data_IF_003941318206
#
_entry.id   IF_003941318206
#
_cell.length_a   1.000
_cell.length_b   1.000
_cell.length_c   1.000
_cell.angle_alpha   90.00
_cell.angle_beta   90.00
_cell.angle_gamma   90.00
#
_symmetry.space_group_name_H-M   'P 1'
#
loop_
_entity.id
_entity.type
_entity.pdbx_description
1 polymer ?
#
# COMPACT_ATOMS: atom_id res chain seq x y z
N UNK A 1 -5.04 2.20 27.59
CA UNK A 1 -5.86 2.99 27.44
C UNK A 1 -5.54 3.00 25.93
N UNK A 2 -6.94 1.95 25.79
CA UNK A 2 -7.51 1.51 24.42
C UNK A 2 -7.93 3.03 23.80
N UNK A 3 -7.55 3.08 22.29
CA UNK A 3 -8.14 4.23 21.32
C UNK A 3 -9.48 4.14 21.09
N UNK A 4 -10.07 4.89 21.39
CA UNK A 4 -11.32 5.24 21.71
C UNK A 4 -11.97 5.08 19.80
N UNK A 5 -12.20 3.91 19.21
CA UNK A 5 -12.90 3.85 17.56
C UNK A 5 -13.59 4.81 17.80
N UNK A 6 -13.76 5.87 16.55
CA UNK A 6 -14.75 6.74 16.24
C UNK A 6 -15.56 6.09 15.73
N UNK A 7 -16.70 5.80 16.26
CA UNK A 7 -18.04 4.92 15.48
C UNK A 7 -18.27 6.20 14.36
N UNK A 8 -17.50 5.95 12.92
CA UNK A 8 -18.15 6.77 12.30
C UNK A 8 -19.36 6.67 11.64
N UNK A 9 -20.32 7.00 11.05
CA UNK A 9 -21.81 7.21 11.05
C UNK A 9 -21.61 6.87 9.39
N UNK A 10 -21.77 5.63 9.03
CA UNK A 10 -21.69 5.36 7.46
C UNK A 10 -22.69 5.94 6.44
N UNK A 11 -23.12 6.14 5.44
CA UNK A 11 -25.01 6.84 5.02
C UNK A 11 -24.63 5.94 4.25
N UNK A 12 -25.73 5.52 3.48
CA UNK A 12 -26.22 4.70 2.28
C UNK A 12 -26.69 5.55 1.27
N UNK A 13 -26.42 5.17 0.55
CA UNK A 13 -27.36 5.50 -0.47
C UNK A 13 -27.50 4.78 -1.89
N UNK A 14 -28.98 4.72 -2.22
CA UNK A 14 -29.64 3.78 -3.16
C UNK A 14 -29.99 4.21 -4.49
N UNK A 15 -29.67 3.40 -5.69
CA UNK A 15 -30.03 3.92 -7.12
C UNK A 15 -30.57 2.42 -7.73
N UNK A 16 -31.12 2.34 -8.64
CA UNK A 16 -31.44 1.40 -9.61
C UNK A 16 -30.98 1.22 -11.18
N UNK A 17 -30.42 0.23 -11.62
CA UNK A 17 -29.62 -0.19 -12.91
C UNK A 17 -30.12 -1.36 -13.44
N UNK A 18 -30.22 -1.21 -14.96
CA UNK A 18 -31.28 -2.34 -15.94
C UNK A 18 -29.79 -2.69 -16.30
N UNK A 19 -30.13 -4.14 -16.58
CA UNK A 19 -29.19 -5.18 -17.34
C UNK A 19 -29.77 -5.55 -18.24
N UNK A 20 -29.20 -5.53 -19.58
CA UNK A 20 -29.96 -6.33 -20.79
C UNK A 20 -30.32 -7.67 -20.86
N UNK A 21 -29.23 -8.95 -20.45
CA UNK A 21 -29.73 -10.39 -20.54
C UNK A 21 -28.90 -10.86 -19.31
N UNK A 22 -29.45 -11.85 -18.85
CA UNK A 22 -28.71 -12.73 -17.77
C UNK A 22 -27.51 -13.38 -18.04
N UNK A 23 -26.37 -12.93 -16.59
CA UNK A 23 -24.95 -13.56 -16.85
C UNK A 23 -24.47 -12.83 -15.66
N UNK A 24 -23.06 -12.97 -15.85
CA UNK A 24 -22.19 -12.47 -14.75
C UNK A 24 -21.88 -11.12 -15.51
N UNK A 25 -21.97 -9.81 -14.00
CA UNK A 25 -21.73 -9.02 -14.51
C UNK A 25 -20.52 -8.41 -13.56
N UNK A 26 -19.61 -7.65 -13.95
CA UNK A 26 -18.24 -6.99 -12.58
C UNK A 26 -18.90 -5.83 -12.34
N UNK A 27 -18.79 -5.60 -11.62
CA UNK A 27 -19.22 -4.06 -10.77
C UNK A 27 -17.98 -3.36 -10.13
N UNK A 28 -18.17 -2.34 -10.52
CA UNK A 28 -17.05 -1.10 -10.18
C UNK A 28 -17.44 -0.02 -9.08
N UNK A 29 -17.32 -0.35 -7.80
CA UNK A 29 -17.73 1.12 -6.97
C UNK A 29 -16.07 1.92 -6.89
N UNK A 30 -16.56 2.97 -7.02
CA UNK A 30 -15.67 4.09 -6.88
C UNK A 30 -16.31 5.36 -5.71
N UNK A 31 -15.74 5.74 -4.84
CA UNK A 31 -16.13 6.31 -3.35
C UNK A 31 -15.95 7.66 -3.94
N UNK A 32 -15.33 7.91 -4.77
CA UNK A 32 -15.12 9.38 -5.47
C UNK A 32 -14.23 10.13 -4.23
N UNK A 33 -13.55 9.46 -3.06
CA UNK A 33 -12.20 9.60 -2.61
C UNK A 33 -10.63 8.89 -2.63
N UNK A 34 -9.98 9.38 -2.43
CA UNK A 34 -8.06 9.43 -2.39
C UNK A 34 -8.22 8.46 -1.50
N UNK A 35 -8.94 7.76 -0.94
CA UNK A 35 -8.87 6.59 0.33
C UNK A 35 -10.58 6.44 0.96
N UNK A 36 -11.04 5.04 0.74
CA UNK A 36 -12.01 4.40 1.11
C UNK A 36 -12.23 4.40 2.74
N UNK A 37 -12.67 4.25 3.73
CA UNK A 37 -13.02 4.08 4.96
C UNK A 37 -13.76 2.85 5.28
N UNK A 38 -14.83 2.12 4.07
CA UNK A 38 -15.81 0.98 3.71
C UNK A 38 -16.20 0.83 2.45
N UNK A 39 -16.02 0.00 1.92
CA UNK A 39 -16.36 -0.56 1.01
C UNK A 39 -17.94 -1.62 1.41
N UNK A 40 -19.01 -1.09 0.52
CA UNK A 40 -20.25 -2.28 1.23
C UNK A 40 -21.01 -1.91 -0.23
N UNK A 41 -21.49 -3.09 -0.85
CA UNK A 41 -22.19 -3.36 -2.10
C UNK A 41 -23.36 -4.66 -1.86
N UNK A 42 -25.12 -4.20 -1.76
CA UNK A 42 -25.59 -4.88 -2.05
C UNK A 42 -26.94 -4.77 -3.34
N UNK A 43 -27.30 -5.80 -3.30
CA UNK A 43 -28.20 -5.88 -4.81
C UNK A 43 -29.09 -6.79 -4.32
N UNK A 44 -30.55 -6.28 -4.61
CA UNK A 44 -31.74 -6.77 -4.41
C UNK A 44 -31.51 -7.45 -2.84
N UNK A 45 -31.14 -6.12 -2.03
CA UNK A 45 -30.80 -6.52 -0.41
C UNK A 45 -29.92 -7.57 -0.02
N UNK A 46 -29.23 -8.12 -0.87
CA UNK A 46 -28.09 -9.26 -0.99
C UNK A 46 -26.80 -8.47 -0.96
N UNK A 47 -26.20 -8.81 0.52
CA UNK A 47 -25.31 -8.00 0.65
C UNK A 47 -23.71 -8.75 -0.36
N UNK A 48 -23.16 -8.13 -0.90
CA UNK A 48 -22.03 -9.13 -1.61
C UNK A 48 -20.32 -8.44 -0.96
N UNK A 49 -20.27 -7.32 -0.89
CA UNK A 49 -19.57 -6.51 -0.48
C UNK A 49 -19.40 -5.86 1.08
N UNK A 50 -18.79 -6.09 2.03
CA UNK A 50 -18.52 -5.42 3.34
C UNK A 50 -17.13 -5.65 4.10
N UNK A 51 -16.74 -4.77 3.62
CA UNK A 51 -15.49 -4.51 4.43
C UNK A 51 -15.15 -3.01 4.52
N UNK A 52 -14.38 -2.70 5.95
CA UNK A 52 -14.28 -1.86 6.75
C UNK A 52 -12.72 -2.07 7.15
N UNK A 53 -11.86 -0.78 6.77
CA UNK A 53 -10.65 -0.91 6.48
C UNK A 53 -10.34 0.72 6.76
N UNK A 54 -9.25 1.32 7.38
CA UNK A 54 -8.48 2.60 7.44
C UNK A 54 -8.12 2.64 5.99
N UNK A 55 -7.39 2.18 5.60
CA UNK A 55 -6.79 2.05 4.47
C UNK A 55 -6.96 1.42 2.98
N UNK A 56 -8.69 1.43 2.73
CA UNK A 56 -8.86 1.26 1.63
C UNK A 56 -8.48 1.69 0.27
N UNK A 57 -8.69 1.07 -0.79
CA UNK A 57 -8.54 2.08 -1.89
C UNK A 57 -9.71 2.62 -2.47
N UNK A 58 -9.41 3.68 -2.84
CA UNK A 58 -10.72 4.10 -3.24
C UNK A 58 -11.77 3.61 -4.53
N UNK A 59 -11.43 2.52 -4.66
CA UNK A 59 -12.01 1.54 -5.64
C UNK A 59 -12.21 0.47 -4.98
N UNK A 60 -13.55 -0.72 -5.14
CA UNK A 60 -13.48 -1.99 -5.01
C UNK A 60 -14.62 -2.67 -6.16
N UNK A 61 -13.95 -3.69 -6.94
CA UNK A 61 -14.80 -4.86 -7.76
C UNK A 61 -15.32 -6.04 -7.36
N UNK A 62 -16.19 -6.61 -7.81
CA UNK A 62 -16.87 -7.99 -7.93
C UNK A 62 -17.23 -8.64 -8.90
N UNK A 63 -17.55 -9.10 -9.07
CA UNK A 63 -18.63 -10.32 -10.05
C UNK A 63 -19.16 -11.22 -9.88
N UNK A 64 -20.66 -11.06 -10.00
CA UNK A 64 -22.15 -11.45 -9.52
C UNK A 64 -22.89 -11.84 -10.46
N UNK A 65 -23.80 -12.35 -10.38
CA UNK A 65 -24.79 -13.49 -11.12
C UNK A 65 -25.67 -12.34 -11.23
N UNK A 66 -26.40 -12.14 -12.40
CA UNK A 66 -27.96 -10.98 -12.22
C UNK A 66 -28.54 -11.61 -13.41
N UNK A 67 -29.79 -11.57 -12.99
CA UNK A 67 -30.86 -11.54 -14.26
C UNK A 67 -31.15 -10.29 -15.08
N UNK A 68 -31.73 -10.74 -16.26
CA UNK A 68 -32.03 -9.23 -16.85
C UNK A 68 -33.22 -9.15 -16.75
N UNK A 69 -33.14 -7.43 -16.19
CA UNK A 69 -34.14 -6.51 -15.74
C UNK A 69 -33.20 -5.28 -14.95
N UNK A 70 -34.61 -4.99 -14.04
CA UNK A 70 -34.26 -3.62 -13.26
C UNK A 70 -33.67 -4.66 -11.64
N UNK A 71 -32.14 -3.83 -11.31
CA UNK A 71 -31.79 -4.12 -10.36
C UNK A 71 -31.44 -2.91 -9.01
N UNK A 72 -31.60 -3.34 -8.02
CA UNK A 72 -31.54 -2.16 -6.75
C UNK A 72 -30.36 -2.54 -6.10
N UNK A 73 -29.39 -0.75 -6.25
CA UNK A 73 -27.97 -1.33 -5.70
C UNK A 73 -28.07 -0.06 -4.13
N UNK A 74 -27.81 -1.06 -3.19
CA UNK A 74 -27.20 -0.09 -1.96
C UNK A 74 -25.78 -0.55 -2.22
N UNK A 75 -24.76 1.06 -1.69
CA UNK A 75 -23.86 1.66 -1.53
C UNK A 75 -23.92 2.21 -0.13
N UNK A 76 -22.26 2.10 1.05
CA UNK A 76 -22.02 2.56 1.52
C UNK A 76 -20.70 3.40 1.67
N UNK A 77 -20.57 4.68 2.60
CA UNK A 77 -19.98 5.72 1.97
C UNK A 77 -19.84 5.86 3.41
N UNK A 78 -18.55 7.36 3.76
CA UNK A 78 -18.34 8.35 4.62
C UNK A 78 -19.26 9.53 4.35
N UNK A 79 -19.82 10.33 4.97
CA UNK A 79 -20.53 11.89 4.43
C UNK A 79 -19.70 12.20 3.24
N UNK A 80 -18.83 12.53 3.05
CA UNK A 80 -17.88 13.14 2.02
C UNK A 80 -17.59 11.96 0.82
N UNK A 81 -18.32 11.30 0.73
CA UNK A 81 -18.18 10.02 -0.45
C UNK A 81 -19.31 10.68 -1.32
N UNK A 82 -18.63 10.20 -2.43
CA UNK A 82 -19.69 10.97 -3.87
C UNK A 82 -18.94 9.29 -4.55
N UNK A 83 -20.24 8.02 -3.97
CA UNK A 83 -19.55 6.70 -4.87
C UNK A 83 -20.72 6.67 -5.79
N UNK A 84 -19.83 5.82 -7.17
CA UNK A 84 -20.42 5.93 -8.50
C UNK A 84 -20.40 4.64 -8.66
N UNK A 85 -21.33 4.07 -9.00
CA UNK A 85 -20.76 2.47 -9.32
C UNK A 85 -21.00 2.10 -10.94
N UNK A 86 -19.94 1.90 -11.67
CA UNK A 86 -20.21 1.27 -12.96
C UNK A 86 -19.83 -0.31 -12.74
N UNK A 87 -20.96 -0.65 -13.68
CA UNK A 87 -21.24 -2.50 -14.25
C UNK A 87 -20.88 -2.54 -15.94
N UNK A 88 -20.57 -3.66 -15.87
CA UNK A 88 -20.81 -4.23 -17.51
C UNK A 88 -20.74 -5.92 -17.41
N UNK A 89 -21.17 -6.25 -18.04
CA UNK A 89 -21.57 -7.90 -18.58
C UNK A 89 -19.73 -8.40 -18.52
N UNK A 90 -19.55 -9.65 -17.90
CA UNK A 90 -18.01 -10.11 -18.22
C UNK A 90 -18.29 -11.13 -19.41
N UNK A 91 -17.42 -10.76 -19.96
CA UNK A 91 -16.89 -11.55 -21.47
C UNK A 91 -15.70 -12.36 -21.91
N UNK A 92 -15.10 -13.13 -22.38
CA UNK A 92 -14.07 -13.55 -22.36
C UNK A 92 -12.76 -12.89 -22.87
N UNK A 93 -12.89 -11.63 -22.68
CA UNK A 93 -12.32 -10.04 -23.05
C UNK A 93 -11.27 -9.38 -22.12
N UNK A 94 -9.56 -9.47 -22.14
CA UNK A 94 -8.96 -9.24 -20.78
C UNK A 94 -8.84 -6.86 -22.27
N UNK A 95 -9.91 -6.71 -20.89
CA UNK A 95 -9.75 -5.12 -21.17
C UNK A 95 -8.56 -4.62 -20.38
N UNK A 96 -7.54 -3.72 -21.01
CA UNK A 96 -6.42 -2.71 -20.33
C UNK A 96 -7.13 -1.43 -20.67
N UNK A 97 -7.36 -0.56 -19.67
CA UNK A 97 -7.83 1.12 -20.15
C UNK A 97 -7.06 1.81 -19.22
N UNK A 98 -6.14 3.11 -19.65
CA UNK A 98 -5.95 3.75 -18.84
C UNK A 98 -5.79 5.11 -19.40
N UNK A 99 -6.76 6.13 -18.62
CA UNK A 99 -7.12 7.56 -19.39
C UNK A 99 -5.42 8.74 -19.33
N UNK A 100 -4.74 7.92 -18.95
CA UNK A 100 -3.35 9.27 -19.35
C UNK A 100 -2.42 8.29 -19.50
N UNK A 101 -2.35 7.38 -20.52
CA UNK A 101 -1.59 6.55 -20.83
C UNK A 101 -1.21 6.69 -22.43
N UNK A 102 -0.16 6.97 -22.81
CA UNK A 102 0.26 7.05 -24.29
C UNK A 102 0.64 5.84 -24.91
N UNK A 103 0.82 4.92 -23.97
CA UNK A 103 0.86 3.51 -25.10
C UNK A 103 0.57 2.43 -23.87
N UNK A 104 0.69 1.31 -24.56
CA UNK A 104 0.63 -0.11 -23.53
C UNK A 104 1.50 -0.64 -24.34
N UNK A 105 2.43 -1.50 -23.29
CA UNK A 105 3.51 -2.37 -23.66
C UNK A 105 2.89 -3.72 -22.69
N UNK A 106 2.61 -4.54 -23.45
CA UNK A 106 2.50 -6.08 -22.88
C UNK A 106 3.29 -6.98 -23.26
N UNK A 107 3.39 -8.20 -22.30
CA UNK A 107 3.85 -9.17 -22.43
C UNK A 107 2.88 -10.50 -22.19
N UNK A 108 2.55 -11.37 -22.99
CA UNK A 108 1.83 -12.95 -22.74
C UNK A 108 2.58 -14.04 -22.72
N UNK A 109 2.82 -14.28 -21.70
CA UNK A 109 3.40 -15.82 -21.65
C UNK A 109 2.38 -16.69 -21.54
N UNK A 110 2.64 -17.88 -21.87
CA UNK A 110 2.03 -19.15 -22.09
C UNK A 110 2.99 -20.32 -21.73
N UNK A 111 2.01 -21.65 -21.34
CA UNK A 111 2.14 -22.49 -20.93
C UNK A 111 1.92 -23.36 -19.82
N UNK A 112 2.73 -23.71 -19.05
CA UNK A 112 2.34 -24.56 -17.52
C UNK A 112 3.32 -23.50 -16.40
N UNK A 113 3.59 -23.66 -15.26
CA UNK A 113 3.90 -22.47 -14.19
C UNK A 113 5.13 -21.99 -14.34
N UNK A 114 6.02 -23.60 -14.56
CA UNK A 114 7.63 -23.16 -14.94
C UNK A 114 8.01 -22.44 -15.95
N UNK A 115 7.29 -22.75 -17.05
CA UNK A 115 7.33 -22.19 -18.58
C UNK A 115 6.93 -20.67 -18.43
N UNK A 116 6.19 -20.51 -17.51
CA UNK A 116 5.58 -18.82 -17.48
C UNK A 116 6.78 -18.19 -16.86
N UNK A 117 7.33 -18.65 -15.48
CA UNK A 117 8.02 -18.15 -14.98
C UNK A 117 9.44 -18.28 -15.30
N UNK A 118 9.76 -19.13 -16.19
CA UNK A 118 10.99 -19.08 -17.15
C UNK A 118 11.02 -18.11 -17.79
N UNK A 119 10.57 -18.11 -18.95
CA UNK A 119 9.89 -16.64 -19.49
C UNK A 119 9.92 -15.58 -19.09
N UNK A 120 9.20 -15.32 -17.88
CA UNK A 120 9.46 -13.99 -17.42
C UNK A 120 10.79 -13.79 -16.77
N UNK A 121 11.32 -14.73 -16.47
CA UNK A 121 12.56 -14.43 -15.51
C UNK A 121 13.56 -14.01 -16.99
N UNK A 122 13.22 -15.06 -18.12
CA UNK A 122 14.54 -14.09 -19.36
C UNK A 122 13.87 -13.00 -20.12
N UNK A 123 13.36 -12.45 -19.23
CA UNK A 123 12.78 -11.13 -19.67
C UNK A 123 13.27 -10.05 -18.63
N UNK A 124 13.50 -10.41 -17.23
CA UNK A 124 13.37 -9.52 -15.84
C UNK A 124 14.55 -9.94 -15.59
N UNK A 125 15.02 -11.11 -16.39
CA UNK A 125 16.22 -11.12 -15.40
C UNK A 125 16.36 -12.25 -14.28
N UNK A 126 17.68 -13.01 -13.77
CA UNK A 126 17.69 -13.81 -12.44
C UNK A 126 16.91 -13.02 -11.09
N UNK A 127 16.65 -13.38 -10.54
CA UNK A 127 16.70 -12.89 -8.98
C UNK A 127 18.05 -12.92 -8.35
N UNK A 128 18.09 -12.18 -7.85
CA UNK A 128 19.63 -12.19 -6.87
C UNK A 128 19.43 -13.61 -5.63
N UNK A 129 20.31 -14.36 -5.59
CA UNK A 129 20.15 -15.53 -4.23
C UNK A 129 20.38 -14.26 -2.93
N UNK A 130 19.39 -14.48 -2.17
CA UNK A 130 19.34 -13.99 -0.90
C UNK A 130 19.84 -14.24 0.36
N UNK A 131 20.59 -13.47 0.76
CA UNK A 131 21.46 -14.19 2.54
C UNK A 131 20.18 -14.71 3.07
N UNK A 132 20.83 -16.02 4.22
CA UNK A 132 19.55 -16.98 4.77
C UNK A 132 18.67 -16.11 5.80
N UNK A 133 19.26 -14.86 6.34
CA UNK A 133 18.43 -14.27 7.54
C UNK A 133 17.85 -13.22 6.37
N UNK A 134 17.31 -12.87 5.44
CA UNK A 134 16.47 -12.25 5.00
C UNK A 134 15.77 -13.05 4.49
N UNK A 135 15.34 -14.13 4.74
CA UNK A 135 14.29 -15.12 4.53
C UNK A 135 14.18 -16.06 5.81
N UNK A 136 14.33 -15.43 6.57
CA UNK A 136 13.89 -15.89 8.15
C UNK A 136 12.40 -14.55 9.09
N UNK A 137 12.68 -14.12 10.20
CA UNK A 137 11.37 -13.87 10.81
C UNK A 137 11.48 -12.42 10.50
N UNK A 138 10.97 -10.59 9.92
CA UNK A 138 10.76 -10.04 10.08
C UNK A 138 10.14 -9.49 10.81
N UNK A 139 10.39 -8.69 11.73
CA UNK A 139 9.69 -8.54 12.71
C UNK A 139 9.25 -6.64 12.56
N UNK A 140 8.16 -6.20 11.76
CA UNK A 140 7.61 -4.90 11.94
C UNK A 140 6.16 -4.47 13.03
N UNK A 141 6.71 -3.39 13.83
CA UNK A 141 5.37 -3.16 14.86
C UNK A 141 5.27 -1.58 14.05
N UNK A 142 4.47 -0.76 13.58
CA UNK A 142 4.54 0.46 13.33
C UNK A 142 5.79 1.56 13.32
N UNK A 143 6.16 1.51 14.75
CA UNK A 143 7.11 2.02 14.98
C UNK A 143 7.67 2.07 16.16
N UNK A 144 8.87 2.05 16.79
CA UNK A 144 9.41 2.33 18.44
C UNK A 144 9.71 3.60 18.34
N UNK A 145 9.73 4.38 19.55
CA UNK A 145 9.70 5.78 19.27
C UNK A 145 10.93 6.17 20.09
N UNK A 146 11.51 5.40 20.32
CA UNK A 146 13.03 5.55 21.11
C UNK A 146 14.20 4.52 20.49
N UNK A 147 15.36 5.06 20.26
CA UNK A 147 16.35 3.84 19.88
C UNK A 147 16.41 2.67 20.84
N UNK A 148 16.13 3.71 22.58
CA UNK A 148 15.98 2.23 23.78
C UNK A 148 15.04 1.32 23.90
N UNK A 149 13.99 1.90 23.12
CA UNK A 149 12.34 1.04 23.19
C UNK A 149 12.88 -0.23 22.01
N UNK A 150 13.25 0.33 20.80
CA UNK A 150 13.94 -0.93 19.86
C UNK A 150 14.74 -1.91 20.38
N UNK A 151 15.86 -1.39 21.41
CA UNK A 151 16.77 -2.47 21.68
C UNK A 151 16.58 -3.10 22.44
N UNK A 152 15.61 -2.71 23.49
CA UNK A 152 14.46 -3.63 24.90
C UNK A 152 13.95 -4.14 24.22
N UNK A 153 12.96 -4.45 23.34
CA UNK A 153 12.56 -5.03 22.16
C UNK A 153 13.08 -6.37 21.34
N UNK A 154 14.51 -5.93 21.19
CA UNK A 154 15.17 -6.96 20.17
C UNK A 154 15.98 -7.78 21.50
N UNK A 155 16.35 -7.33 22.76
CA UNK A 155 16.57 -8.15 23.92
C UNK A 155 15.54 -9.10 24.86
N UNK A 156 14.38 -8.89 24.66
CA UNK A 156 13.67 -9.57 24.66
C UNK A 156 12.98 -10.68 24.12
N UNK A 157 13.35 -10.53 22.96
CA UNK A 157 13.65 -11.48 22.04
C UNK A 157 14.08 -12.81 22.28
N UNK A 158 15.48 -11.52 22.47
CA UNK A 158 16.76 -12.73 22.64
C UNK A 158 16.58 -13.69 24.12
N UNK A 159 15.85 -12.98 25.22
CA UNK A 159 16.07 -13.34 26.23
C UNK A 159 14.84 -14.55 26.39
N UNK A 160 14.10 -14.16 25.86
CA UNK A 160 12.58 -15.50 25.47
C UNK A 160 13.22 -16.59 24.16
N UNK A 161 13.84 -16.38 23.77
CA UNK A 161 14.60 -17.15 22.74
C UNK A 161 13.98 -17.79 21.75
N UNK A 162 13.46 -16.34 20.94
CA UNK A 162 12.29 -15.96 19.60
C UNK A 162 13.21 -15.91 18.52
N UNK A 163 13.57 -16.63 17.51
CA UNK A 163 14.49 -16.54 16.38
C UNK A 163 13.43 -15.05 15.72
N UNK A 164 14.15 -14.36 15.60
CA UNK A 164 13.89 -12.85 15.17
C UNK A 164 15.37 -12.46 14.12
N UNK A 165 15.46 -12.87 12.95
CA UNK A 165 16.47 -12.06 12.01
C UNK A 165 16.79 -10.92 11.56
N UNK A 166 15.31 -10.02 11.62
CA UNK A 166 15.10 -8.35 11.18
C UNK A 166 14.45 -7.42 12.25
N UNK A 167 14.76 -6.39 12.86
CA UNK A 167 13.57 -5.84 13.14
C UNK A 167 13.37 -4.49 12.43
N UNK A 168 12.11 -4.07 12.05
CA UNK A 168 11.74 -2.75 11.15
C UNK A 168 11.33 -2.02 12.62
N UNK A 169 12.49 -0.62 11.93
CA UNK A 169 12.01 0.76 12.59
C UNK A 169 11.36 1.27 11.18
N UNK A 170 10.04 1.37 11.12
CA UNK A 170 9.14 1.84 10.10
C UNK A 170 9.23 3.12 10.47
N UNK A 171 8.50 3.96 10.97
CA UNK A 171 7.75 5.00 10.99
C UNK A 171 8.08 6.42 12.00
N UNK A 172 8.28 7.44 11.63
CA UNK A 172 8.80 8.27 12.54
C UNK A 172 10.33 8.43 13.26
N UNK A 173 10.65 7.91 12.79
CA UNK A 173 12.59 7.67 13.22
C UNK A 173 13.31 9.01 12.45
N UNK A 174 12.42 9.65 12.00
CA UNK A 174 13.22 11.41 11.44
C UNK A 174 12.71 12.04 12.40
N UNK A 175 11.49 12.08 12.78
CA UNK A 175 11.22 12.70 14.30
C UNK A 175 10.43 14.38 13.75
N UNK A 176 11.67 15.37 14.34
CA UNK A 176 11.44 16.37 14.38
C UNK A 176 11.83 17.11 13.10
N UNK A 177 12.79 16.71 11.98
CA UNK A 177 13.28 16.51 10.64
C UNK A 177 12.38 16.26 9.74
N UNK A 178 10.95 15.95 9.99
CA UNK A 178 9.88 16.27 8.76
C UNK A 178 9.74 14.77 8.16
N UNK A 179 8.95 14.88 7.58
CA UNK A 179 8.13 12.77 6.97
C UNK A 179 9.50 12.85 6.08
N UNK A 180 9.89 11.27 6.56
CA UNK A 180 11.22 10.90 5.39
C UNK A 180 12.33 11.35 5.12
N UNK A 181 12.57 12.61 6.05
CA UNK A 181 13.99 13.66 6.11
C UNK A 181 15.43 12.78 6.05
N UNK A 182 15.48 11.69 6.04
CA UNK A 182 16.58 10.55 5.63
C UNK A 182 17.44 10.81 6.86
N UNK A 183 16.92 11.16 7.84
CA UNK A 183 17.95 11.60 8.88
C UNK A 183 17.08 11.53 10.49
N UNK A 184 18.15 10.65 11.22
CA UNK A 184 17.38 10.21 12.54
C UNK A 184 17.52 11.37 13.50
N UNK A 185 16.07 11.44 14.27
CA UNK A 185 16.23 12.43 15.03
C UNK A 185 16.72 11.96 16.38
N UNK A 186 17.91 13.10 16.67
CA UNK A 186 19.24 12.74 17.84
C UNK A 186 18.65 12.80 18.94
N UNK A 187 17.44 13.12 19.52
CA UNK A 187 16.77 13.38 20.61
C UNK A 187 16.21 11.82 21.15
N UNK A 188 15.43 10.73 20.05
CA UNK A 188 15.22 9.95 19.85
C UNK A 188 16.22 8.74 19.73
N UNK A 189 17.01 8.64 18.76
CA UNK A 189 18.21 7.53 18.33
C UNK A 189 19.40 8.66 18.35
N UNK A 190 20.13 8.29 19.54
CA UNK A 190 21.29 9.21 20.03
C UNK A 190 22.89 8.91 19.66
N UNK A 191 22.34 7.31 18.88
CA UNK A 191 23.51 6.98 18.40
C UNK A 191 22.87 5.71 17.60
N UNK A 192 22.18 5.70 16.25
CA UNK A 192 22.06 4.42 15.54
C UNK A 192 22.82 3.76 15.31
N UNK A 193 24.38 4.00 15.12
CA UNK A 193 25.19 3.53 14.85
C UNK A 193 25.92 2.34 15.92
N UNK A 194 25.55 2.54 17.10
CA UNK A 194 25.46 2.37 18.20
C UNK A 194 24.41 0.91 18.48
N UNK A 195 23.24 1.66 17.84
CA UNK A 195 21.98 0.74 17.93
C UNK A 195 22.41 -0.30 16.88
N UNK A 196 22.68 -0.26 15.62
CA UNK A 196 23.14 -1.15 14.61
C UNK A 196 23.85 -2.48 15.12
N UNK A 197 25.18 -1.87 15.92
CA UNK A 197 26.53 -2.54 16.14
C UNK A 197 25.70 -3.77 17.50
N UNK A 198 24.66 -3.30 18.22
CA UNK A 198 24.41 -4.02 18.92
C UNK A 198 23.20 -4.85 18.49
N UNK A 199 22.30 -4.32 17.34
CA UNK A 199 21.45 -5.55 16.70
C UNK A 199 22.14 -6.55 16.04
N UNK A 200 23.36 -6.29 15.28
CA UNK A 200 24.32 -7.43 14.70
C UNK A 200 25.03 -8.06 15.69
N UNK A 201 25.69 -7.65 16.75
CA UNK A 201 25.92 -8.37 18.14
C UNK A 201 24.88 -9.45 18.24
N UNK A 202 23.57 -9.24 18.28
CA UNK A 202 22.28 -10.14 18.42
C UNK A 202 22.04 -11.06 17.54
N UNK A 203 22.57 -10.92 16.56
CA UNK A 203 22.73 -11.48 14.95
C UNK A 203 21.25 -10.84 14.48
N UNK A 204 20.88 -10.08 14.78
CA UNK A 204 19.56 -9.62 13.94
C UNK A 204 19.91 -8.05 13.11
N UNK A 205 19.23 -7.79 12.11
CA UNK A 205 19.70 -6.55 11.27
C UNK A 205 18.21 -5.59 11.14
N UNK A 206 18.92 -4.51 11.03
CA UNK A 206 17.55 -3.44 11.13
C UNK A 206 17.48 -3.05 9.79
N UNK A 207 15.94 -2.74 9.75
CA UNK A 207 15.48 -2.81 8.26
C UNK A 207 14.93 -1.17 8.61
N UNK A 208 15.14 0.05 8.02
CA UNK A 208 14.37 1.50 8.03
C UNK A 208 13.35 0.68 6.69
N UNK A 209 11.84 1.79 7.14
CA UNK A 209 10.80 1.61 6.25
C UNK A 209 11.26 3.26 5.71
N UNK A 210 11.45 3.37 4.22
CA UNK A 210 11.43 4.56 3.22
C UNK A 210 10.30 4.83 2.53
N UNK A 211 10.32 5.69 2.01
CA UNK A 211 8.90 6.38 1.10
C UNK A 211 9.97 6.94 0.14
N UNK A 212 9.57 7.04 -0.91
CA UNK A 212 9.73 8.01 -2.12
C UNK A 212 8.43 9.44 -1.89
N UNK A 213 8.22 9.63 -0.99
CA UNK A 213 7.87 11.06 -0.35
C UNK A 213 8.56 11.58 0.21
N UNK A 214 8.98 13.06 0.42
CA UNK A 214 9.65 13.47 1.46
C UNK A 214 9.11 14.97 1.55
N UNK A 215 9.52 15.00 3.22
CA UNK A 215 8.49 16.48 3.11
C UNK A 215 9.78 17.83 2.91
N UNK A 216 8.79 18.37 2.04
CA UNK A 216 9.59 19.63 1.19
C UNK A 216 10.16 20.35 2.20
N UNK A 217 9.67 20.56 3.48
CA UNK A 217 10.44 21.92 4.46
C UNK A 217 11.28 20.94 5.29
N UNK A 218 11.66 19.81 5.21
CA UNK A 218 12.69 19.23 5.73
C UNK A 218 13.98 19.80 4.43
N UNK A 219 15.67 19.75 5.19
CA UNK A 219 16.37 20.38 4.62
C UNK A 219 16.77 19.45 3.35
N UNK A 220 16.26 18.07 3.43
CA UNK A 220 16.42 17.27 2.27
C UNK A 220 15.36 17.59 0.66
N UNK A 221 14.20 17.98 1.16
CA UNK A 221 12.87 18.23 0.59
C UNK A 221 13.50 20.00 0.18
N UNK A 222 14.12 20.63 0.77
CA UNK A 222 14.27 22.03 0.44
C UNK A 222 15.32 22.02 -0.70
N UNK A 223 16.05 20.80 -0.77
CA UNK A 223 17.21 20.36 -2.03
C UNK A 223 16.54 19.73 -3.31
N UNK A 224 15.66 18.96 -3.15
CA UNK A 224 14.95 18.32 -4.05
C UNK A 224 13.76 19.48 -4.60
N UNK A 225 13.43 20.45 -4.22
CA UNK A 225 12.69 21.02 -4.41
C UNK A 225 13.74 22.06 -5.38
N UNK A 226 14.35 23.13 -4.85
CA UNK A 226 15.47 23.93 -6.02
C UNK A 226 15.90 22.71 -7.19
N UNK A 227 15.99 21.64 -7.20
CA UNK A 227 16.43 20.95 -8.35
C UNK A 227 15.39 20.26 -8.87
N UNK A 228 14.20 20.96 -8.87
CA UNK A 228 13.43 20.26 -9.85
C UNK A 228 12.52 18.96 -9.73
N UNK A 229 13.21 18.03 -8.63
CA UNK A 229 12.97 16.56 -8.37
C UNK A 229 11.63 15.53 -8.12
N UNK A 230 10.71 16.72 -7.56
CA UNK A 230 9.45 16.25 -7.25
C UNK A 230 8.45 16.17 -8.37
N UNK A 231 7.65 15.44 -8.48
CA UNK A 231 6.38 15.22 -9.58
C UNK A 231 5.86 16.61 -9.39
N UNK A 232 5.42 17.35 -10.00
CA UNK A 232 4.61 18.41 -10.09
C UNK A 232 3.45 18.64 -9.36
N UNK A 233 3.13 19.23 -8.56
CA UNK A 233 1.96 19.32 -7.63
C UNK A 233 1.82 18.54 -6.42
N UNK A 234 3.06 17.78 -6.45
CA UNK A 234 3.05 16.43 -5.14
C UNK A 234 4.15 16.44 -4.55
N UNK A 235 4.01 16.03 -3.39
CA UNK A 235 5.82 15.54 -2.37
C UNK A 235 6.26 13.95 -2.92
N UNK A 236 5.98 13.76 -3.83
CA UNK A 236 6.43 12.66 -4.27
C UNK A 236 7.73 12.97 -5.33
N UNK A 237 8.75 11.94 -5.20
CA UNK A 237 10.13 12.29 -5.92
C UNK A 237 10.04 11.47 -7.25
N UNK A 238 10.24 12.50 -7.91
CA UNK A 238 10.36 12.02 -9.84
C UNK A 238 11.65 10.94 -9.70
N UNK A 239 11.17 9.44 -9.43
CA UNK A 239 11.76 8.64 -10.48
C UNK A 239 12.19 8.34 -11.75
N UNK A 240 11.43 8.76 -12.68
CA UNK A 240 11.77 8.61 -13.68
C UNK A 240 12.82 9.79 -14.12
N UNK A 241 12.86 10.71 -13.65
CA UNK A 241 13.80 11.96 -13.90
C UNK A 241 15.41 11.29 -13.33
N UNK A 242 16.43 10.92 -14.59
CA UNK A 242 17.32 10.34 -14.00
C UNK A 242 18.49 11.56 -13.35
N UNK A 243 18.43 12.32 -13.02
CA UNK A 243 19.04 13.35 -12.02
C UNK A 243 18.27 13.36 -10.72
N UNK A 244 17.30 12.84 -10.40
CA UNK A 244 16.49 13.04 -9.28
C UNK A 244 16.96 11.29 -8.65
N UNK A 245 17.02 10.59 -9.63
CA UNK A 245 17.28 8.65 -9.12
C UNK A 245 18.69 8.78 -8.65
N UNK A 246 19.83 9.47 -9.59
CA UNK A 246 21.65 9.78 -9.42
C UNK A 246 21.19 10.12 -7.76
N UNK A 247 20.75 11.21 -7.00
CA UNK A 247 20.96 12.01 -6.29
C UNK A 247 20.63 11.04 -5.27
#
# INVERSE_FOLDING_TARGET
KGNKRETRLFKSSTATFSVPADGQYGLLLDVGQRMARKHYIAIDGNKIVDVNNLWLPPTTSVIVELSKGEHTVEVQGVKEDSPVLYWRQVTNETVFRSPVAHSLDYTVFSGNADEIIAGYRQLTGKAPMLPLWALGYIHCRERYNTQAELLENAHEFRKRKLPVDVIVQDWQWWGKYGWNAMQFDESKYPDPGKMVRELHNMNMHLMLSVWSKIDKQSALGKQMESKGFYIPGTDWIDFFNPDAAAF
#
